data_IF_604747632871
#
_entry.id   IF_604747632871
#
_cell.length_a   1.000
_cell.length_b   1.000
_cell.length_c   1.000
_cell.angle_alpha   90.00
_cell.angle_beta   90.00
_cell.angle_gamma   90.00
#
_symmetry.space_group_name_H-M   'P 1'
#
loop_
_entity.id
_entity.type
_entity.pdbx_description
1 polymer ?
#
# COMPACT_ATOMS: atom_id res chain seq x y z
N UNK A 1 1.18 14.56 -5.16
CA UNK A 1 1.96 13.56 -6.50
C UNK A 1 2.36 12.10 -6.09
N UNK A 2 1.35 11.30 -6.64
CA UNK A 2 1.60 9.63 -6.64
C UNK A 2 3.23 9.20 -6.96
N UNK A 3 4.10 9.01 -6.47
CA UNK A 3 5.14 8.75 -6.29
C UNK A 3 5.62 6.97 -7.00
N UNK A 4 4.81 6.39 -7.18
CA UNK A 4 4.63 4.80 -6.99
C UNK A 4 3.62 4.20 -8.15
N UNK A 5 3.36 4.86 -8.84
CA UNK A 5 2.71 4.44 -10.00
C UNK A 5 2.71 3.04 -10.87
N UNK A 6 1.93 1.96 -11.40
CA UNK A 6 2.07 1.18 -11.98
C UNK A 6 3.21 1.71 -13.28
N UNK A 7 2.70 2.83 -14.04
CA UNK A 7 2.88 3.34 -15.14
C UNK A 7 4.92 3.38 -15.11
N UNK A 8 4.98 4.00 -13.97
CA UNK A 8 6.63 4.39 -13.26
C UNK A 8 6.95 3.59 -13.14
N UNK A 9 6.55 2.60 -12.20
CA UNK A 9 7.60 1.15 -11.74
C UNK A 9 7.63 0.25 -13.02
N UNK A 10 6.83 -0.08 -14.12
CA UNK A 10 6.80 -0.41 -15.43
C UNK A 10 8.52 0.26 -16.23
N UNK A 11 8.07 1.62 -16.74
CA UNK A 11 9.31 2.19 -16.93
C UNK A 11 10.81 2.05 -16.26
N UNK A 12 10.17 2.27 -14.94
CA UNK A 12 11.80 1.84 -14.39
C UNK A 12 12.00 0.71 -14.51
N UNK A 13 11.66 -0.26 -14.46
CA UNK A 13 11.78 -1.78 -14.15
C UNK A 13 12.87 -2.22 -15.56
N UNK A 14 12.31 -1.43 -17.02
CA UNK A 14 12.72 -1.59 -17.97
C UNK A 14 13.53 -0.75 -18.21
N UNK A 15 13.55 0.41 -17.80
CA UNK A 15 15.48 0.98 -17.50
C UNK A 15 16.37 0.26 -16.81
N UNK A 16 15.62 -0.38 -16.02
CA UNK A 16 16.82 -1.02 -15.29
C UNK A 16 17.85 -2.31 -15.93
N UNK A 17 16.54 -3.09 -16.40
CA UNK A 17 17.17 -3.81 -16.97
C UNK A 17 18.28 -3.91 -17.88
N UNK A 18 17.97 -2.77 -18.50
CA UNK A 18 19.42 -1.91 -19.53
C UNK A 18 20.24 -1.29 -18.63
N UNK A 19 20.20 -0.39 -17.67
CA UNK A 19 20.63 0.30 -16.81
C UNK A 19 20.52 -0.02 -15.47
N UNK A 20 21.06 -0.99 -14.13
CA UNK A 20 20.67 -0.71 -12.88
C UNK A 20 21.17 0.08 -12.37
N UNK A 21 22.49 0.90 -12.48
CA UNK A 21 22.79 2.16 -11.58
C UNK A 21 21.53 3.58 -12.35
N UNK A 22 21.25 3.75 -13.05
CA UNK A 22 19.70 4.79 -13.37
C UNK A 22 19.03 3.90 -12.80
N UNK A 23 18.41 2.81 -12.83
CA UNK A 23 16.90 2.34 -12.23
C UNK A 23 17.08 2.94 -10.63
N UNK A 24 18.91 2.22 -9.85
CA UNK A 24 18.65 2.59 -8.69
C UNK A 24 18.37 4.51 -8.06
N UNK A 25 19.43 4.61 -8.96
CA UNK A 25 18.69 6.48 -8.70
C UNK A 25 17.90 6.81 -8.41
N UNK A 26 17.01 6.37 -9.78
CA UNK A 26 15.90 7.08 -10.16
C UNK A 26 14.99 6.20 -8.57
N UNK A 27 14.87 5.43 -8.28
CA UNK A 27 14.60 4.60 -7.26
C UNK A 27 14.43 5.49 -5.61
N UNK A 28 15.97 5.82 -5.44
CA UNK A 28 16.22 6.42 -4.55
C UNK A 28 15.38 7.74 -4.20
N UNK A 29 15.60 8.67 -5.49
CA UNK A 29 15.05 9.97 -5.50
C UNK A 29 13.33 9.63 -5.12
N UNK A 30 12.67 8.65 -5.80
CA UNK A 30 11.71 8.59 -5.45
C UNK A 30 11.25 8.19 -4.65
N UNK A 31 11.61 7.56 -3.64
CA UNK A 31 11.84 7.04 -1.95
C UNK A 31 12.43 8.60 -1.24
N UNK A 32 12.93 9.15 -1.74
CA UNK A 32 13.62 10.66 -0.60
C UNK A 32 12.51 11.39 -0.49
N UNK A 33 11.76 11.64 -2.18
CA UNK A 33 10.40 12.58 -2.30
C UNK A 33 9.37 12.08 -1.64
N UNK A 34 8.93 10.67 -1.45
CA UNK A 34 7.87 10.48 -0.34
C UNK A 34 8.13 10.68 0.75
N UNK A 35 9.32 9.88 1.15
CA UNK A 35 9.60 10.71 2.74
C UNK A 35 9.39 11.54 3.30
N UNK A 36 10.29 12.93 2.11
CA UNK A 36 9.78 14.20 2.77
C UNK A 36 8.64 14.38 2.73
N UNK A 37 7.56 14.03 1.60
CA UNK A 37 5.96 14.44 1.81
C UNK A 37 5.44 13.95 3.06
N UNK A 38 5.77 11.96 3.08
CA UNK A 38 4.86 11.81 4.31
C UNK A 38 5.38 12.76 5.74
N UNK A 39 6.60 12.48 5.98
CA UNK A 39 7.16 13.29 7.23
C UNK A 39 6.42 15.10 7.02
N UNK A 40 6.01 15.69 5.85
CA UNK A 40 5.31 16.86 5.91
C UNK A 40 3.80 16.53 6.51
N UNK A 41 2.89 15.63 6.17
CA UNK A 41 1.64 15.09 6.60
C UNK A 41 1.57 14.39 7.68
N UNK A 42 2.44 13.82 8.42
CA UNK A 42 2.49 12.81 9.65
C UNK A 42 1.39 13.48 10.42
N UNK A 43 2.02 14.18 11.17
CA UNK A 43 1.26 15.04 12.05
C UNK A 43 -0.50 15.14 12.10
N UNK A 44 -0.52 15.10 10.97
CA UNK A 44 -2.20 15.16 10.72
C UNK A 44 -2.80 13.91 10.20
N UNK A 45 -2.33 12.77 9.55
CA UNK A 45 -2.85 11.78 9.85
C UNK A 45 -3.47 10.97 11.22
N UNK A 46 -4.11 10.25 10.64
CA UNK A 46 -4.94 9.04 12.09
C UNK A 46 -4.07 8.23 12.57
N UNK A 47 -3.72 8.20 14.20
CA UNK A 47 -2.44 7.05 14.40
C UNK A 47 -2.68 6.28 13.99
N UNK A 48 -4.03 5.19 14.01
CA UNK A 48 -3.57 3.62 12.66
C UNK A 48 -2.89 3.66 11.66
N UNK A 49 -3.03 4.63 10.79
CA UNK A 49 -2.19 5.17 9.82
C UNK A 49 -0.82 5.07 10.00
N UNK A 50 -0.27 6.28 11.07
CA UNK A 50 0.95 6.37 11.47
C UNK A 50 1.58 5.01 11.92
N UNK A 51 0.40 4.17 12.85
CA UNK A 51 1.23 2.99 13.19
C UNK A 51 1.46 1.73 11.85
N UNK A 52 0.51 1.77 10.88
CA UNK A 52 0.80 1.12 9.79
C UNK A 52 1.86 1.65 9.16
N UNK A 53 2.09 2.82 8.84
CA UNK A 53 3.18 2.87 8.15
C UNK A 53 4.75 2.47 8.97
N UNK A 54 4.90 2.58 9.99
CA UNK A 54 5.88 2.72 11.20
C UNK A 54 5.94 1.45 11.44
N UNK A 55 5.13 0.51 12.09
CA UNK A 55 5.14 -0.70 12.70
C UNK A 55 4.96 -1.96 11.77
N UNK A 56 3.85 -1.82 10.68
CA UNK A 56 3.38 -2.43 10.07
C UNK A 56 4.18 -2.35 8.13
N UNK A 57 5.12 -2.68 7.95
CA UNK A 57 5.51 -2.84 6.41
C UNK A 57 4.86 -3.59 5.74
N UNK A 58 3.77 -3.08 4.74
CA UNK A 58 3.25 -3.51 3.81
C UNK A 58 3.75 -4.39 2.59
N UNK A 59 5.01 -3.73 2.78
CA UNK A 59 6.14 -4.77 1.40
C UNK A 59 6.16 -6.03 1.92
N UNK A 60 6.04 -6.63 0.58
CA UNK A 60 6.36 -7.97 0.54
C UNK A 60 4.62 -8.72 1.14
N UNK A 61 3.91 -7.79 2.07
CA UNK A 61 2.49 -8.89 2.76
C UNK A 61 1.79 -9.23 1.26
N UNK A 62 1.03 -10.39 1.63
CA UNK A 62 0.48 -11.05 0.77
C UNK A 62 -1.12 -10.43 0.74
N UNK A 63 -1.89 -10.50 -0.09
CA UNK A 63 -3.79 -10.30 -0.01
C UNK A 63 -4.18 -11.36 0.57
N UNK A 64 -4.53 -12.08 1.61
CA UNK A 64 -4.97 -13.03 1.74
C UNK A 64 -6.92 -13.03 1.15
N UNK A 65 -7.77 -11.90 1.71
CA UNK A 65 -9.06 -11.61 1.37
C UNK A 65 -9.20 -10.44 1.45
N UNK A 66 -10.30 -9.89 0.78
CA UNK A 66 -11.12 -8.48 0.11
C UNK A 66 -12.44 -8.79 0.74
N UNK A 67 -13.27 -7.90 2.34
CA UNK A 67 -14.31 -7.85 2.03
C UNK A 67 -14.82 -6.97 2.12
N UNK A 68 -15.95 -6.87 1.63
CA UNK A 68 -16.85 -5.34 1.29
C UNK A 68 -18.01 -5.74 2.40
N UNK A 69 -17.99 -5.29 3.72
CA UNK A 69 -18.83 -5.72 4.79
C UNK A 69 -19.95 -4.45 4.52
N UNK A 70 -19.75 -3.64 3.85
CA UNK A 70 -21.17 -2.47 3.89
C UNK A 70 -20.71 -1.28 2.61
N UNK A 71 -21.51 -0.05 2.17
CA UNK A 71 -20.49 0.38 1.88
C UNK A 71 -19.69 1.40 2.08
N UNK A 72 -19.86 1.54 3.67
CA UNK A 72 -18.78 2.47 4.24
C UNK A 72 -17.29 1.55 5.22
N UNK A 73 -17.70 0.35 5.12
CA UNK A 73 -16.65 -0.49 5.69
C UNK A 73 -15.86 -1.77 4.70
N UNK A 74 -14.71 -1.93 4.84
CA UNK A 74 -13.67 -3.05 4.07
C UNK A 74 -12.53 -3.47 4.71
N UNK A 75 -12.74 -4.59 4.83
CA UNK A 75 -11.77 -5.42 5.69
C UNK A 75 -11.25 -6.23 4.42
N UNK A 76 -9.37 -5.45 4.85
CA UNK A 76 -8.34 -6.41 4.26
C UNK A 76 -7.50 -7.33 5.03
N UNK A 77 -7.63 -8.88 4.66
CA UNK A 77 -6.30 -9.08 5.06
C UNK A 77 -5.60 -9.45 4.31
N UNK A 78 -4.17 -9.13 5.09
CA UNK A 78 -3.25 -9.16 4.83
C UNK A 78 -2.21 -10.55 5.45
N UNK A 79 -1.40 -11.44 4.95
CA UNK A 79 -0.54 -12.34 5.20
C UNK A 79 1.09 -11.39 5.35
N UNK A 80 1.73 -11.09 7.03
CA UNK A 80 2.87 -10.73 6.63
C UNK A 80 4.35 -11.58 6.91
N UNK A 81 3.57 -12.92 6.52
CA UNK A 81 4.96 -14.01 6.40
C UNK A 81 5.95 -13.58 5.71
N UNK A 82 6.09 -12.90 5.23
CA UNK A 82 7.65 -12.30 3.99
C UNK A 82 7.52 -10.81 4.38
N UNK A 83 7.10 -10.55 5.04
CA UNK A 83 7.33 -8.85 5.39
C UNK A 83 8.51 -8.47 6.27
N UNK A 84 9.40 -7.84 6.59
CA UNK A 84 10.65 -7.39 7.54
C UNK A 84 10.39 -7.19 8.81
N UNK A 85 9.17 -6.28 9.14
CA UNK A 85 9.29 -5.96 10.60
C UNK A 85 8.33 -6.51 11.43
N UNK A 86 6.73 -7.46 10.56
CA UNK A 86 5.88 -7.23 11.42
C UNK A 86 5.11 -9.14 10.66
N UNK A 87 5.83 -9.81 11.33
CA UNK A 87 4.93 -11.68 10.68
C UNK A 87 3.47 -11.90 11.59
N UNK A 88 2.90 -12.40 10.61
CA UNK A 88 1.34 -12.83 10.81
C UNK A 88 0.15 -12.40 10.21
N UNK A 89 -0.80 -12.77 10.33
CA UNK A 89 -1.68 -12.12 9.52
C UNK A 89 -2.67 -10.92 10.34
N UNK A 90 -2.92 -9.81 9.29
CA UNK A 90 -3.19 -8.91 10.16
C UNK A 90 -4.96 -9.09 9.03
N UNK A 91 -6.11 -8.06 9.75
CA UNK A 91 -7.23 -7.18 9.31
C UNK A 91 -6.70 -5.93 9.28
N UNK A 92 -6.72 -5.14 7.98
CA UNK A 92 -7.36 -3.81 7.92
C UNK A 92 -8.52 -3.65 7.91
N UNK A 93 -8.99 -2.72 8.58
CA UNK A 93 -10.18 -2.63 8.88
C UNK A 93 -10.55 -0.99 8.76
N UNK A 94 -10.85 -0.90 7.18
CA UNK A 94 -11.27 0.77 6.66
C UNK A 94 -12.56 1.35 7.26
N UNK A 95 -13.03 2.22 8.13
CA UNK A 95 -14.25 2.55 8.05
C UNK A 95 -14.35 4.29 7.95
N UNK A 96 -15.79 4.42 7.46
CA UNK A 96 -16.24 6.05 6.79
C UNK A 96 -15.33 5.80 5.45
N UNK A 97 -15.44 4.37 4.40
CA UNK A 97 -15.13 4.67 2.98
C UNK A 97 -15.91 5.15 2.27
N UNK A 98 -15.08 6.23 1.66
CA UNK A 98 -15.52 7.26 0.72
C UNK A 98 -15.70 6.84 -0.71
N UNK A 99 -14.44 6.12 -1.05
CA UNK A 99 -14.09 5.42 -2.04
C UNK A 99 -13.36 4.21 -2.48
N UNK A 100 -13.02 3.77 -3.32
CA UNK A 100 -12.31 2.52 -3.20
C UNK A 100 -11.91 1.87 -4.42
N UNK A 101 -11.07 1.91 -5.17
CA UNK A 101 -10.43 0.86 -6.56
C UNK A 101 -10.07 -0.37 -5.98
N UNK A 102 -10.53 -1.31 -6.34
CA UNK A 102 -10.29 -2.68 -5.79
C UNK A 102 -9.80 -3.61 -6.99
N UNK A 103 -8.65 -4.05 -7.42
CA UNK A 103 -8.18 -4.90 -8.85
C UNK A 103 -9.21 -6.04 -9.00
N UNK A 104 -9.32 -6.82 -9.77
CA UNK A 104 -10.09 -7.88 -9.65
C UNK A 104 -9.02 -9.22 -9.78
N UNK A 105 -9.53 -9.91 -9.24
CA UNK A 105 -8.30 -11.08 -8.51
C UNK A 105 -7.12 -10.93 -8.18
N UNK A 106 -7.19 -10.14 -7.18
CA UNK A 106 -6.32 -9.51 -6.11
C UNK A 106 -5.16 -10.40 -5.03
N UNK A 107 -6.39 -11.35 -4.77
CA UNK A 107 -6.34 -11.85 -3.60
C UNK A 107 -4.89 -13.02 -4.37
N UNK A 108 -3.73 -13.30 -3.40
CA UNK A 108 -2.38 -14.07 -3.35
C UNK A 108 -1.61 -13.12 -3.93
N UNK A 109 -1.82 -11.57 -4.41
CA UNK A 109 -0.72 -10.59 -5.04
C UNK A 109 -0.17 -10.19 -3.73
N UNK A 110 1.32 -9.78 -3.71
CA UNK A 110 2.15 -9.21 -3.24
C UNK A 110 1.80 -7.53 -3.24
N UNK A 111 2.33 -7.07 -1.93
CA UNK A 111 2.12 -5.40 -1.71
C UNK A 111 3.89 -5.43 -2.29
N UNK A 112 4.34 -4.53 -3.67
CA UNK A 112 5.59 -4.21 -3.71
C UNK A 112 5.11 -2.63 -2.80
N UNK A 113 4.64 -1.99 -3.36
CA UNK A 113 4.76 -0.43 -2.72
C UNK A 113 3.62 -0.34 -1.99
N UNK A 114 3.38 0.95 -0.74
CA UNK A 114 2.26 1.80 -0.05
C UNK A 114 2.47 3.04 0.06
N UNK A 115 1.72 3.84 -0.35
CA UNK A 115 1.77 5.37 -0.52
C UNK A 115 0.68 5.80 0.60
N UNK A 116 0.68 6.80 1.52
CA UNK A 116 -0.68 7.54 2.18
C UNK A 116 -0.33 8.93 1.73
N UNK A 117 -1.53 9.52 1.77
CA UNK A 117 -1.78 10.65 1.47
C UNK A 117 -3.02 11.44 2.45
N UNK A 118 -2.58 12.46 2.51
CA UNK A 118 -4.06 13.59 2.84
C UNK A 118 -4.63 13.63 1.76
N UNK A 119 -6.35 13.36 2.47
CA UNK A 119 -7.40 13.59 1.49
C UNK A 119 -8.11 14.66 1.65
N UNK A 120 -8.84 14.90 2.98
CA UNK A 120 -9.49 15.97 3.57
C UNK A 120 -9.33 15.97 5.32
N UNK A 121 -10.31 17.21 6.05
CA UNK A 121 -9.93 16.62 7.34
C UNK A 121 -10.24 15.24 7.87
N UNK A 122 -9.57 14.76 8.37
CA UNK A 122 -10.15 13.51 8.76
C UNK A 122 -10.22 12.19 8.10
N UNK A 123 -9.48 12.40 6.65
CA UNK A 123 -9.53 11.57 5.82
C UNK A 123 -8.45 11.02 5.02
N UNK A 124 -7.74 9.73 5.13
CA UNK A 124 -6.88 9.53 4.30
C UNK A 124 -6.64 8.69 2.70
N UNK A 125 -6.04 8.93 1.64
CA UNK A 125 -5.79 8.39 1.15
C UNK A 125 -4.70 7.07 1.00
N UNK A 126 -5.09 5.79 0.83
CA UNK A 126 -3.86 4.78 1.01
C UNK A 126 -4.23 4.37 -0.84
N UNK A 127 -3.10 4.39 -0.86
CA UNK A 127 -2.63 3.99 -1.83
C UNK A 127 -1.29 2.54 -2.08
N UNK A 128 -1.79 1.44 -3.15
CA UNK A 128 -1.15 0.27 -2.79
C UNK A 128 -0.54 0.02 -3.91
N UNK A 129 0.64 -0.37 -4.31
CA UNK A 129 1.04 -1.10 -5.46
C UNK A 129 1.26 -2.68 -5.50
N UNK A 130 0.63 -3.32 -6.32
CA UNK A 130 0.61 -4.82 -5.75
C UNK A 130 1.57 -5.77 -7.72
N UNK A 131 1.72 -6.75 -6.94
CA UNK A 131 2.26 -7.42 -8.13
C UNK A 131 0.90 -8.21 -8.56
N UNK A 132 0.88 -8.64 -9.94
CA UNK A 132 0.08 -9.70 -10.15
C UNK A 132 -0.18 -11.40 -10.26
N UNK A 133 -1.26 -11.61 -9.92
CA UNK A 133 -1.16 -12.98 -9.48
C UNK A 133 0.01 -13.80 -10.90
N UNK A 134 1.03 -14.79 -10.82
CA UNK A 134 1.33 -15.48 -11.80
C UNK A 134 1.83 -14.78 -13.61
N UNK A 135 2.05 -13.44 -13.23
CA UNK A 135 2.96 -12.58 -14.50
C UNK A 135 3.75 -11.60 -13.82
N UNK A 136 5.17 -11.55 -14.27
CA UNK A 136 5.98 -10.76 -14.16
C UNK A 136 5.51 -9.46 -14.71
N UNK A 137 5.29 -8.30 -14.45
CA UNK A 137 4.58 -6.96 -14.50
C UNK A 137 3.39 -6.79 -14.41
N UNK A 138 2.45 -8.05 -14.42
CA UNK A 138 1.00 -7.73 -14.14
C UNK A 138 0.48 -6.55 -13.01
N UNK A 139 0.88 -5.19 -12.40
CA UNK A 139 0.76 -4.53 -11.91
C UNK A 139 -0.70 -4.23 -11.57
N UNK A 140 -0.79 -4.33 -10.73
CA UNK A 140 -2.38 -4.10 -10.11
C UNK A 140 -1.98 -2.82 -8.82
N UNK A 141 -3.18 -1.13 -9.14
CA UNK A 141 -2.97 -0.07 -8.05
C UNK A 141 -4.17 -0.26 -7.67
N UNK A 142 -4.07 -0.39 -5.93
CA UNK A 142 -5.53 -0.65 -4.79
C UNK A 142 -5.22 0.96 -4.45
N UNK A 143 -6.79 1.67 -3.75
CA UNK A 143 -6.91 2.50 -3.85
C UNK A 143 -8.11 2.70 -2.52
N UNK A 144 -7.73 2.61 -1.61
CA UNK A 144 -8.43 3.13 -0.58
C UNK A 144 -8.41 4.54 -0.38
N UNK A 145 -9.84 5.36 0.06
CA UNK A 145 -10.07 6.70 0.87
C UNK A 145 -10.72 6.61 1.69
N UNK A 146 -11.15 6.62 3.19
CA UNK A 146 -11.31 6.21 4.30
C UNK A 146 -10.90 6.96 5.68
N UNK A 147 -11.88 7.56 6.39
CA UNK A 147 -11.64 7.97 7.28
C UNK A 147 -11.09 7.85 8.88
N UNK A 148 -11.06 6.55 8.80
CA UNK A 148 -9.91 5.55 9.57
C UNK A 148 -9.47 4.56 9.28
N UNK A 149 -8.93 3.75 9.94
CA UNK A 149 -8.14 2.56 9.93
C UNK A 149 -7.69 1.77 11.32
N UNK A 150 -8.32 0.65 11.80
CA UNK A 150 -7.92 -0.56 12.87
C UNK A 150 -7.52 -1.86 12.53
N UNK A 151 -6.08 -1.99 12.83
CA UNK A 151 -5.52 -3.04 12.40
C UNK A 151 -6.00 -4.51 14.00
N UNK A 152 -6.03 -5.15 13.39
CA UNK A 152 -6.33 -6.80 14.38
C UNK A 152 -5.52 -7.65 13.65
N UNK A 153 -4.66 -8.56 14.69
CA UNK A 153 -3.65 -9.45 14.93
C UNK A 153 -4.98 -10.57 14.73
N UNK A 154 -4.84 -11.72 13.59
CA UNK A 154 -5.35 -12.70 13.84
C UNK A 154 -4.43 -13.73 14.27
N UNK A 155 -4.32 -14.09 15.83
CA UNK A 155 -3.66 -14.90 16.40
C UNK A 155 -4.44 -16.50 16.11
N UNK A 156 -3.78 -17.53 15.54
CA UNK A 156 -4.18 -18.89 15.07
C UNK A 156 -4.33 -19.85 16.87
#
# INVERSE_FOLDING_TARGET
>A
MRVFTRKLYEEMQVEGKNNFNTFFKKFRKICSDYNSHYKAIESSLPIDIIKLEKEYDLHDSKVVSIEKVSEYELILTIDCAACMKNTGIYKLVFTGVKFAIIPSNICGSYCIWSEVYLYEKESFELNILMDGPGKLLNLSEFKIIANNLSIYSIEE
#
